data_IF_685569062756
#
_entry.id   IF_685569062756
#
_cell.length_a   1.000
_cell.length_b   1.000
_cell.length_c   1.000
_cell.angle_alpha   90.00
_cell.angle_beta   90.00
_cell.angle_gamma   90.00
#
_symmetry.space_group_name_H-M   'P 1'
#
loop_
_entity.id
_entity.type
_entity.pdbx_description
1 polymer ?
#
# COMPACT_ATOMS: atom_id res chain seq x y z
N UNK A 1 -5.13 8.22 2.06
CA UNK A 1 -4.42 7.06 0.73
C UNK A 1 -2.39 7.45 1.53
N UNK A 2 -1.79 6.50 2.04
CA UNK A 2 -0.61 6.65 2.09
C UNK A 2 0.27 6.42 1.88
N UNK A 3 0.38 5.14 0.63
CA UNK A 3 1.53 4.68 -0.27
C UNK A 3 0.54 4.03 -1.32
N UNK A 4 0.78 4.58 -2.54
CA UNK A 4 0.49 3.37 -3.67
C UNK A 4 1.48 2.88 -4.32
N UNK A 5 2.31 1.99 -4.48
CA UNK A 5 3.21 1.42 -5.96
C UNK A 5 2.69 0.03 -6.36
N UNK A 6 2.80 0.36 -7.66
CA UNK A 6 2.96 -0.15 -8.55
C UNK A 6 4.15 -1.13 -9.17
N UNK A 7 3.99 -2.19 -9.14
CA UNK A 7 4.71 -3.29 -9.74
C UNK A 7 4.32 -3.71 -11.41
N UNK A 8 5.10 -4.79 -11.82
CA UNK A 8 4.84 -5.11 -12.91
C UNK A 8 3.64 -5.83 -13.22
N UNK A 9 3.16 -6.59 -12.31
CA UNK A 9 1.84 -7.38 -11.87
C UNK A 9 0.98 -7.43 -11.21
N UNK A 10 1.39 -6.45 -10.28
CA UNK A 10 0.34 -5.82 -9.19
C UNK A 10 0.27 -4.76 -7.98
N UNK A 11 -0.29 -4.27 -7.54
CA UNK A 11 -0.19 -3.58 -6.97
C UNK A 11 -0.30 -3.50 -5.04
N UNK A 12 0.95 -2.48 -4.40
CA UNK A 12 0.64 -2.62 -3.45
C UNK A 12 0.12 -0.92 -2.68
N UNK A 13 -0.94 -0.98 -1.68
CA UNK A 13 -1.39 -0.07 -1.21
C UNK A 13 -1.51 0.20 0.53
N UNK A 14 -1.23 1.44 0.86
CA UNK A 14 -1.34 1.52 2.09
C UNK A 14 -2.39 2.63 2.29
N UNK A 15 -3.34 1.81 3.16
CA UNK A 15 -4.82 2.65 2.66
C UNK A 15 -5.39 2.93 4.09
N UNK A 16 -5.52 3.75 5.09
CA UNK A 16 -6.33 4.33 6.04
C UNK A 16 -7.75 4.45 5.49
N UNK A 17 -9.00 3.38 6.40
CA UNK A 17 -9.92 4.00 5.92
C UNK A 17 -11.15 4.14 7.10
N UNK A 18 -12.62 5.13 6.89
CA UNK A 18 -13.02 5.07 7.95
C UNK A 18 -13.78 4.12 8.37
N UNK A 19 -13.75 4.19 9.86
CA UNK A 19 -14.18 3.06 10.25
C UNK A 19 -16.20 2.10 10.24
N UNK A 20 -16.51 2.59 8.99
CA UNK A 20 -18.09 2.47 8.31
C UNK A 20 -18.04 2.39 7.27
N UNK A 21 -16.76 2.56 6.25
CA UNK A 21 -16.63 2.18 4.87
C UNK A 21 -15.93 0.91 4.96
N UNK A 22 -16.13 0.20 3.55
CA UNK A 22 -15.90 -1.02 3.23
C UNK A 22 -14.47 -0.81 2.10
N UNK A 23 -13.26 -1.77 2.82
CA UNK A 23 -12.46 -1.97 2.28
C UNK A 23 -12.74 -2.87 0.58
N UNK A 24 -13.70 -3.99 0.91
CA UNK A 24 -14.32 -4.67 -0.18
C UNK A 24 -14.99 -3.41 -1.25
N UNK A 25 -15.63 -2.26 -0.75
CA UNK A 25 -16.19 -1.68 -2.01
C UNK A 25 -15.23 -0.90 -2.06
N UNK A 26 -14.12 -0.18 -1.35
CA UNK A 26 -13.12 0.25 -2.11
C UNK A 26 -12.44 0.58 -3.07
N UNK A 27 -11.51 -1.20 -3.18
CA UNK A 27 -10.91 -2.40 -4.11
C UNK A 27 -12.14 -2.45 -5.45
N UNK A 28 -12.98 -2.88 -4.95
CA UNK A 28 -13.78 -3.33 -6.33
C UNK A 28 -14.23 -1.91 -6.93
N UNK A 29 -14.36 -0.58 -6.65
CA UNK A 29 -14.28 0.61 -7.12
C UNK A 29 -13.61 0.96 -8.03
N UNK A 30 -12.34 0.99 -7.20
CA UNK A 30 -11.20 1.09 -8.00
C UNK A 30 -10.70 0.48 -9.14
N UNK A 31 -10.70 -1.01 -8.72
CA UNK A 31 -11.07 -1.97 -10.51
C UNK A 31 -11.84 -2.00 -10.88
N UNK A 32 -13.05 -1.40 -11.01
CA UNK A 32 -14.19 -0.91 -11.59
C UNK A 32 -13.24 0.31 -12.85
N UNK A 33 -12.90 1.45 -12.15
CA UNK A 33 -12.74 2.72 -13.02
C UNK A 33 -11.53 2.33 -13.71
N UNK A 34 -10.45 1.72 -13.11
CA UNK A 34 -9.29 1.51 -13.62
C UNK A 34 -9.60 0.09 -14.79
N UNK A 35 -10.10 -0.47 -14.44
CA UNK A 35 -10.66 -1.20 -16.05
C UNK A 35 -11.30 -0.57 -17.03
N UNK A 36 -12.37 0.59 -16.90
CA UNK A 36 -12.84 1.03 -17.83
C UNK A 36 -11.93 2.15 -18.47
N UNK A 37 -10.94 3.16 -17.66
CA UNK A 37 -10.43 3.99 -17.89
C UNK A 37 -9.26 3.78 -18.82
N UNK A 38 -8.19 2.49 -18.01
CA UNK A 38 -7.04 2.20 -18.87
C UNK A 38 -6.84 0.79 -19.11
N UNK A 39 -7.77 0.18 -19.39
CA UNK A 39 -8.07 -1.32 -19.85
C UNK A 39 -7.68 -2.34 -18.97
N UNK A 40 -7.17 -1.87 -17.53
CA UNK A 40 -6.74 -3.16 -16.59
C UNK A 40 -7.86 -4.03 -16.63
N UNK A 41 -6.97 -5.34 -16.98
CA UNK A 41 -7.47 -6.59 -16.58
C UNK A 41 -7.25 -7.23 -14.97
N UNK A 42 -8.07 -7.12 -14.35
CA UNK A 42 -7.89 -7.09 -12.67
C UNK A 42 -8.07 -8.71 -12.19
N UNK A 43 -7.14 -9.25 -11.66
CA UNK A 43 -7.14 -10.46 -10.98
C UNK A 43 -8.31 -10.51 -10.17
N UNK A 44 -9.57 -11.16 -10.05
CA UNK A 44 -10.43 -11.68 -8.87
C UNK A 44 -9.95 -11.75 -7.71
N UNK A 45 -10.73 -11.22 -6.88
CA UNK A 45 -10.67 -10.83 -5.44
C UNK A 45 -9.51 -9.82 -5.20
N UNK A 46 -8.91 -9.51 -3.58
CA UNK A 46 -7.79 -9.11 -3.57
C UNK A 46 -7.08 -9.64 -2.02
N UNK A 47 -5.99 -9.26 -1.81
CA UNK A 47 -5.16 -10.09 -0.69
C UNK A 47 -5.18 -8.44 0.20
N UNK A 48 -6.36 -8.77 1.35
CA UNK A 48 -5.65 -7.42 2.58
C UNK A 48 -5.27 -7.97 3.65
N UNK A 49 -4.74 -6.94 4.53
CA UNK A 49 -3.85 -7.34 5.63
C UNK A 49 -4.12 -6.08 7.07
N UNK A 50 -5.45 -6.09 7.79
CA UNK A 50 -5.78 -5.09 8.48
C UNK A 50 -4.51 -4.92 9.56
N UNK A 51 -3.97 -3.64 9.60
CA UNK A 51 -3.05 -3.76 10.64
C UNK A 51 -3.23 -3.86 12.43
N UNK A 52 -2.78 -4.20 13.53
CA UNK A 52 -2.80 -4.13 14.77
C UNK A 52 -2.74 -3.64 15.45
N UNK A 53 -3.13 -3.33 16.36
CA UNK A 53 -2.35 -2.03 17.65
C UNK A 53 -0.63 -2.18 17.60
N UNK A 54 -0.24 -3.67 17.42
CA UNK A 54 1.29 -4.02 17.51
C UNK A 54 1.91 -3.82 16.64
N UNK A 55 0.97 -3.51 15.44
CA UNK A 55 2.20 -3.08 14.25
C UNK A 55 2.49 -2.20 14.17
N UNK A 56 3.55 -1.61 13.28
CA UNK A 56 4.37 -0.72 12.97
C UNK A 56 3.53 -0.23 11.21
N UNK A 57 2.91 0.97 11.57
CA UNK A 57 2.80 1.30 9.97
C UNK A 57 3.89 1.88 9.75
N UNK A 58 4.66 2.26 10.20
CA UNK A 58 6.07 2.71 9.03
C UNK A 58 6.75 1.22 9.12
N UNK A 59 6.92 0.26 9.59
CA UNK A 59 7.57 -1.04 9.30
C UNK A 59 6.49 -1.72 7.91
N UNK A 60 5.33 -1.20 7.49
CA UNK A 60 4.44 -1.55 6.75
C UNK A 60 4.74 -0.36 5.15
N UNK A 61 4.88 0.34 5.43
CA UNK A 61 5.36 1.37 4.55
C UNK A 61 6.66 1.63 4.14
N UNK A 62 7.80 1.22 4.72
CA UNK A 62 8.64 1.17 4.40
C UNK A 62 9.02 -0.53 3.52
N UNK A 63 8.34 -1.23 3.93
CA UNK A 63 8.24 -2.81 3.39
C UNK A 63 7.64 -2.66 2.11
N UNK A 64 6.85 -1.83 1.91
CA UNK A 64 5.95 -1.29 0.43
C UNK A 64 7.27 -0.51 -0.59
N UNK A 65 7.57 -0.10 -0.19
CA UNK A 65 8.71 1.14 -0.50
C UNK A 65 10.10 0.21 -1.08
N UNK A 66 9.99 -0.98 -0.27
CA UNK A 66 11.00 -1.84 -0.57
C UNK A 66 11.25 -3.10 -1.30
N UNK A 67 9.82 -3.69 -2.40
CA UNK A 67 9.22 -4.42 -2.84
C UNK A 67 9.87 -4.06 -4.35
N UNK A 68 10.12 -3.56 -4.73
CA UNK A 68 11.03 -3.06 -6.17
C UNK A 68 12.31 -3.70 -6.00
N UNK A 69 12.80 -3.40 -4.75
CA UNK A 69 14.57 -3.66 -4.77
C UNK A 69 14.83 -5.26 -4.33
N UNK A 70 13.68 -5.71 -3.86
CA UNK A 70 13.72 -6.82 -3.16
C UNK A 70 13.52 -8.08 -4.06
N UNK A 71 12.65 -7.76 -5.16
CA UNK A 71 12.41 -8.52 -6.68
C UNK A 71 13.70 -7.92 -7.51
N UNK A 72 14.60 -7.48 -7.07
CA UNK A 72 15.64 -6.56 -8.13
C UNK A 72 15.29 -5.94 -9.26
N UNK A 73 13.83 -4.90 -9.32
CA UNK A 73 13.82 -4.35 -10.03
C UNK A 73 14.06 -2.45 -10.32
N UNK A 74 14.71 -2.57 -8.78
CA UNK A 74 15.40 -1.54 -8.59
C UNK A 74 16.54 -1.71 -7.86
N UNK A 75 18.14 -0.43 -7.87
CA UNK A 75 18.62 -0.76 -6.80
C UNK A 75 18.53 -0.04 -5.24
N UNK A 76 17.96 1.06 -5.53
CA UNK A 76 17.22 1.27 -3.99
C UNK A 76 15.73 2.18 -4.04
N UNK A 77 15.13 2.13 -3.10
CA UNK A 77 13.74 2.30 -3.28
C UNK A 77 13.22 3.78 -4.04
N UNK A 78 14.11 4.55 -3.72
CA UNK A 78 13.73 5.76 -4.38
C UNK A 78 13.97 6.32 -5.49
N UNK A 79 14.81 5.07 -6.34
CA UNK A 79 14.73 4.74 -8.00
C UNK A 79 13.28 4.28 -8.42
N UNK A 80 12.54 4.14 -7.92
CA UNK A 80 11.70 3.30 -7.92
C UNK A 80 10.58 4.09 -9.06
N UNK A 81 10.11 4.47 -9.91
CA UNK A 81 9.56 5.90 -10.03
C UNK A 81 7.57 5.63 -10.20
N UNK A 82 7.44 4.28 -9.88
CA UNK A 82 5.83 3.54 -10.05
C UNK A 82 5.59 3.38 -8.84
N UNK A 83 5.30 4.92 -7.94
CA UNK A 83 4.90 5.22 -6.58
C UNK A 83 4.53 6.77 -6.52
N UNK A 84 3.24 6.41 -5.73
CA UNK A 84 2.94 7.97 -5.23
C UNK A 84 2.70 7.40 -3.84
N UNK A 85 3.16 8.32 -3.02
CA UNK A 85 3.27 8.85 -1.67
C UNK A 85 2.38 10.18 -1.50
N UNK A 86 1.24 9.71 -0.57
CA UNK A 86 0.11 10.53 -0.04
C UNK A 86 1.01 11.22 1.27
N UNK A 87 0.28 10.56 2.52
CA UNK A 87 0.37 10.97 3.95
C UNK A 87 1.50 9.77 4.35
N UNK A 88 2.95 10.25 4.45
CA UNK A 88 3.64 8.78 4.62
C UNK A 88 3.50 9.05 6.72
N UNK A 89 3.55 7.62 6.92
CA UNK A 89 3.50 7.79 8.77
C UNK A 89 4.36 8.80 9.25
N UNK A 90 3.84 9.50 10.41
CA UNK A 90 4.39 10.22 10.99
C UNK A 90 5.41 9.81 11.87
N UNK A 91 6.66 10.17 11.67
CA UNK A 91 8.06 9.69 11.91
C UNK A 91 8.43 10.27 13.84
N UNK A 92 7.17 10.29 13.92
CA UNK A 92 7.13 10.09 16.08
C UNK A 92 7.45 8.71 16.31
N UNK A 93 8.36 8.31 17.04
CA UNK A 93 8.36 6.79 17.73
C UNK A 93 7.32 7.03 19.01
N UNK A 94 6.50 6.08 18.66
CA UNK A 94 5.66 5.80 19.63
C UNK A 94 6.85 5.22 20.66
N UNK A 95 6.57 5.95 22.20
CA UNK A 95 7.19 5.02 22.76
C UNK A 95 6.70 3.59 22.75
N UNK A 96 7.57 2.72 23.42
CA UNK A 96 7.77 1.61 23.55
C UNK A 96 7.46 1.37 25.33
N UNK A 97 5.91 1.35 26.02
CA UNK A 97 5.46 1.03 26.75
C UNK A 97 5.61 -0.30 26.99
N UNK A 98 6.40 -0.74 28.03
CA UNK A 98 5.83 -1.91 28.74
C UNK A 98 7.66 -2.41 28.69
N UNK A 99 7.97 -2.72 30.15
CA UNK A 99 9.17 -3.78 30.48
C UNK A 99 8.81 -5.18 29.99
#
# INVERSE_FOLDING_TARGET
>A
MKVLLLMPDHLHMLVGIPGDASLSNLVRDFKRITARIVGIRWQRNFFDHRLRHDESETEKYEYICQNPVRVGLALAADEWPYIFIGEPPSSSPQPREGD
#
